data_IF_071465774612
#
_entry.id   IF_071465774612
#
_cell.length_a   1.000
_cell.length_b   1.000
_cell.length_c   1.000
_cell.angle_alpha   90.00
_cell.angle_beta   90.00
_cell.angle_gamma   90.00
#
_symmetry.space_group_name_H-M   'P 1'
#
loop_
_entity.id
_entity.type
_entity.pdbx_description
1 polymer ?
#
# COMPACT_ATOMS: atom_id res chain seq x y z
N UNK A 1 20.06 -8.15 19.77
CA UNK A 1 19.05 -7.21 20.52
C UNK A 1 18.90 -6.36 18.94
N UNK A 2 19.23 -4.90 19.70
CA UNK A 2 18.83 -3.55 18.56
C UNK A 2 19.25 -4.29 17.13
N UNK A 3 20.39 -5.26 16.54
CA UNK A 3 20.48 -5.58 15.28
C UNK A 3 19.38 -6.58 15.04
N UNK A 4 18.95 -7.42 15.65
CA UNK A 4 18.12 -8.41 15.48
C UNK A 4 16.54 -7.40 15.76
N UNK A 5 16.07 -6.99 15.80
CA UNK A 5 14.93 -5.88 16.16
C UNK A 5 14.67 -5.75 15.17
N UNK A 6 15.71 -4.64 14.52
CA UNK A 6 16.00 -4.03 12.85
C UNK A 6 15.85 -5.47 11.95
N UNK A 7 16.14 -6.02 12.15
CA UNK A 7 16.08 -6.69 11.27
C UNK A 7 14.87 -8.12 11.29
N UNK A 8 14.26 -8.19 12.16
CA UNK A 8 12.65 -8.44 12.22
C UNK A 8 12.10 -7.22 11.60
N UNK A 9 11.98 -6.10 12.10
CA UNK A 9 10.98 -5.29 11.74
C UNK A 9 10.87 -4.70 10.29
N UNK A 10 12.81 -5.09 9.62
CA UNK A 10 12.60 -5.23 8.20
C UNK A 10 12.02 -6.07 7.34
N UNK A 11 11.82 -7.03 7.95
CA UNK A 11 11.58 -7.90 7.53
C UNK A 11 9.84 -8.04 7.99
N UNK A 12 8.96 -7.20 8.82
CA UNK A 12 7.67 -7.34 8.83
C UNK A 12 7.39 -6.08 7.38
N UNK A 13 7.84 -5.39 7.61
CA UNK A 13 7.82 -4.14 6.30
C UNK A 13 8.12 -4.47 5.04
N UNK A 14 8.60 -5.66 4.56
CA UNK A 14 8.86 -6.07 3.28
C UNK A 14 7.80 -6.67 3.05
N UNK A 15 7.01 -7.54 4.39
CA UNK A 15 6.02 -7.85 3.58
C UNK A 15 4.57 -7.60 4.13
N UNK A 16 4.34 -6.89 4.67
CA UNK A 16 3.41 -5.93 5.14
C UNK A 16 3.03 -4.32 4.12
N UNK A 17 4.29 -4.00 3.93
CA UNK A 17 4.48 -3.31 2.39
C UNK A 17 5.82 -3.37 1.68
N UNK A 18 6.02 -2.62 1.53
CA UNK A 18 6.86 -2.40 0.23
C UNK A 18 8.35 -2.08 0.72
N UNK A 19 8.97 -2.41 1.93
CA UNK A 19 9.76 -1.74 2.61
C UNK A 19 10.10 -0.73 3.32
N UNK A 20 11.34 -0.21 4.20
CA UNK A 20 11.44 0.55 4.70
C UNK A 20 12.85 1.21 4.99
N UNK A 21 13.34 2.29 4.68
CA UNK A 21 14.18 3.12 4.81
C UNK A 21 15.12 2.93 6.32
N UNK A 22 16.80 2.86 6.21
CA UNK A 22 16.99 2.97 7.48
C UNK A 22 16.56 3.64 8.97
N UNK A 23 16.31 4.86 8.54
CA UNK A 23 15.81 6.00 9.51
C UNK A 23 14.29 5.69 9.94
N UNK A 24 13.68 5.29 9.23
CA UNK A 24 12.18 4.58 9.35
C UNK A 24 12.15 3.37 10.08
N UNK A 25 13.22 2.29 10.03
CA UNK A 25 13.19 1.07 10.81
C UNK A 25 13.50 1.03 11.99
N UNK A 26 14.65 2.60 12.19
CA UNK A 26 15.13 2.46 13.48
C UNK A 26 13.60 3.55 14.55
N UNK A 27 12.89 4.09 13.70
CA UNK A 27 11.64 4.57 14.03
C UNK A 27 10.81 3.69 14.73
N UNK A 28 10.28 3.43 13.80
CA UNK A 28 9.31 1.64 13.90
C UNK A 28 9.91 0.76 15.22
N UNK A 29 11.26 0.68 15.09
CA UNK A 29 11.77 -0.26 16.15
C UNK A 29 11.69 0.04 17.22
N UNK A 30 12.10 1.67 17.70
CA UNK A 30 11.65 1.86 18.85
C UNK A 30 10.32 2.07 19.58
N UNK A 31 9.13 2.29 18.35
CA UNK A 31 7.98 1.32 19.14
C UNK A 31 7.67 0.33 19.34
N UNK A 32 8.45 -0.55 18.82
CA UNK A 32 8.10 -1.93 19.41
C UNK A 32 7.40 -2.57 18.18
N UNK A 33 7.85 -3.91 17.99
CA UNK A 33 6.84 -4.88 17.05
C UNK A 33 5.27 -5.19 17.39
N UNK A 34 4.81 -4.99 18.10
CA UNK A 34 3.16 -5.12 18.19
C UNK A 34 2.61 -4.08 18.19
N UNK A 35 3.28 -2.94 18.45
CA UNK A 35 2.38 -1.59 18.54
C UNK A 35 2.38 -0.99 16.89
N UNK A 36 3.55 -1.63 15.85
CA UNK A 36 3.56 -1.69 14.58
C UNK A 36 2.64 -2.36 14.07
N UNK A 37 2.22 -3.71 14.29
CA UNK A 37 1.50 -4.71 14.06
C UNK A 37 0.14 -4.27 14.02
N UNK A 38 -0.07 -3.60 14.95
CA UNK A 38 -1.40 -2.82 14.92
C UNK A 38 -2.15 -1.50 14.41
N UNK A 39 -0.74 -0.63 14.31
CA UNK A 39 -0.68 0.93 13.13
C UNK A 39 -0.85 0.20 11.68
N UNK A 40 -0.09 -1.07 11.32
CA UNK A 40 -0.47 -1.94 10.01
C UNK A 40 -1.77 -2.19 9.71
N UNK A 41 -2.81 -3.01 10.50
CA UNK A 41 -3.86 -3.67 10.80
C UNK A 41 -4.71 -3.06 10.95
N UNK A 42 -4.72 -1.54 11.83
CA UNK A 42 -6.41 -0.97 11.90
C UNK A 42 -5.60 0.31 11.17
N UNK A 43 -6.35 0.70 10.17
CA UNK A 43 -6.58 1.89 9.37
C UNK A 43 -6.45 3.15 10.16
N UNK A 44 -7.29 2.87 11.23
CA UNK A 44 -7.94 4.35 11.76
C UNK A 44 -6.64 4.68 12.50
N UNK A 45 -5.45 3.94 12.83
CA UNK A 45 -4.32 4.82 13.86
C UNK A 45 -3.64 5.48 12.83
N UNK A 46 -3.94 5.55 11.30
CA UNK A 46 -2.86 5.95 10.41
C UNK A 46 -3.82 7.12 9.54
N UNK A 47 -3.58 8.14 9.19
CA UNK A 47 -3.80 8.80 8.40
C UNK A 47 -4.26 8.53 7.06
N UNK A 48 -4.76 9.17 6.02
CA UNK A 48 -5.00 8.29 4.62
C UNK A 48 -4.02 9.07 3.61
N UNK A 49 -3.61 8.69 2.57
CA UNK A 49 -2.66 9.67 1.97
C UNK A 49 -3.59 10.96 1.63
N UNK A 50 -2.50 11.96 1.28
CA UNK A 50 -3.00 13.41 0.62
C UNK A 50 -3.35 13.08 -0.75
N UNK A 51 -4.46 13.48 -0.82
CA UNK A 51 -5.06 13.08 -2.54
C UNK A 51 -4.95 14.14 -3.04
N UNK A 52 -4.78 15.47 -2.67
CA UNK A 52 -4.83 17.07 -3.37
C UNK A 52 -3.55 16.87 -4.24
N UNK A 53 -2.36 16.19 -3.51
CA UNK A 53 -0.98 15.93 -4.24
C UNK A 53 -0.99 14.95 -5.22
N UNK A 54 -1.86 13.91 -5.31
CA UNK A 54 -2.34 13.00 -6.47
C UNK A 54 -2.92 13.95 -7.52
N UNK A 55 -3.95 14.24 -7.27
CA UNK A 55 -4.70 15.04 -8.25
C UNK A 55 -4.30 16.30 -8.82
N UNK A 56 -3.27 17.12 -8.36
CA UNK A 56 -2.60 18.14 -8.61
C UNK A 56 -1.36 17.20 -10.08
N UNK A 57 -0.79 16.66 -9.31
CA UNK A 57 -0.06 15.76 -10.61
C UNK A 57 -0.08 14.68 -11.25
N UNK A 58 -0.94 14.03 -10.79
CA UNK A 58 -1.41 13.13 -11.73
C UNK A 58 -2.94 12.71 -12.31
N UNK A 59 -3.12 14.11 -12.78
CA UNK A 59 -4.35 14.25 -13.11
C UNK A 59 -4.83 13.92 -14.52
N UNK A 60 -5.58 12.45 -14.41
CA UNK A 60 -6.14 12.61 -15.58
C UNK A 60 -6.61 10.83 -15.99
N UNK A 61 -6.68 10.48 -17.04
CA UNK A 61 -7.31 8.94 -17.14
C UNK A 61 -6.46 8.23 -18.50
N UNK A 62 -5.44 8.85 -18.55
CA UNK A 62 -4.63 7.77 -18.90
C UNK A 62 -3.83 6.72 -18.73
N UNK A 63 -3.70 5.36 -19.21
CA UNK A 63 -2.63 4.39 -18.40
C UNK A 63 -1.62 4.52 -17.56
N UNK A 64 -0.83 5.31 -18.15
CA UNK A 64 0.65 5.79 -17.53
C UNK A 64 0.00 6.70 -16.29
N UNK A 65 -0.86 7.38 -16.45
CA UNK A 65 -1.48 8.35 -15.15
C UNK A 65 -1.94 7.75 -14.01
N UNK A 66 -2.89 6.82 -14.64
CA UNK A 66 -3.22 5.86 -13.53
C UNK A 66 -2.24 4.46 -12.75
N UNK A 67 -1.76 4.18 -13.84
CA UNK A 67 -0.22 3.38 -13.17
C UNK A 67 0.47 3.64 -12.27
N UNK A 68 1.05 5.45 -12.43
CA UNK A 68 2.01 6.17 -11.94
C UNK A 68 1.15 6.69 -10.32
N UNK A 69 0.14 6.54 -10.79
CA UNK A 69 -0.96 7.51 -9.22
C UNK A 69 -0.65 5.93 -8.25
N UNK A 70 -1.14 5.11 -8.64
CA UNK A 70 -0.97 3.39 -7.84
C UNK A 70 0.49 3.17 -7.41
N UNK A 71 1.24 3.80 -8.17
CA UNK A 71 3.05 3.26 -7.30
C UNK A 71 3.32 4.41 -6.67
N UNK A 72 2.96 5.77 -7.07
CA UNK A 72 3.18 6.97 -5.86
C UNK A 72 2.28 6.42 -4.54
N UNK A 73 0.98 5.51 -4.56
CA UNK A 73 0.91 5.53 -3.29
C UNK A 73 0.92 4.35 -2.79
N UNK A 74 1.75 2.79 -3.48
CA UNK A 74 2.61 2.25 -2.81
C UNK A 74 3.98 2.69 -1.76
N UNK A 75 4.49 3.96 -2.50
CA UNK A 75 5.38 4.53 -1.85
C UNK A 75 4.92 5.43 -0.80
N UNK A 76 4.00 6.49 -1.02
CA UNK A 76 3.79 7.37 -0.02
C UNK A 76 2.71 7.31 0.73
N UNK A 77 2.17 6.22 0.94
CA UNK A 77 0.73 5.86 1.45
C UNK A 77 1.54 5.40 3.55
N UNK A 78 0.82 6.43 4.33
CA UNK A 78 1.09 5.90 5.79
C UNK A 78 0.44 4.40 6.26
N UNK A 79 -0.45 4.03 5.13
CA UNK A 79 -1.01 3.03 5.41
C UNK A 79 -0.85 1.55 4.33
N UNK A 80 0.91 1.34 4.79
CA UNK A 80 1.14 0.36 2.97
C UNK A 80 0.51 -0.93 3.01
N UNK A 81 -0.05 -2.00 4.21
CA UNK A 81 -0.76 -3.04 4.45
C UNK A 81 -2.03 -2.95 3.13
N UNK A 82 -2.74 -1.31 3.27
CA UNK A 82 -4.10 -1.67 2.10
C UNK A 82 -3.26 -1.43 0.82
N UNK A 83 -2.41 -1.04 0.26
CA UNK A 83 -1.80 -0.85 -1.14
C UNK A 83 -1.32 -2.10 -1.27
N UNK A 84 -0.52 -2.56 -0.18
CA UNK A 84 0.37 -4.15 -0.09
C UNK A 84 -0.90 -5.36 -0.71
N UNK A 85 -2.45 -5.23 -0.28
CA UNK A 85 -3.38 -6.59 0.16
C UNK A 85 -4.10 -5.99 -1.50
N UNK A 86 -4.23 -4.40 -1.87
CA UNK A 86 -4.99 -4.44 -3.05
C UNK A 86 -3.80 -4.95 -4.56
N UNK A 87 -2.58 -4.61 -4.33
CA UNK A 87 -1.78 -5.66 -4.95
C UNK A 87 -2.05 -6.95 -5.07
N UNK A 88 -1.91 -7.78 -3.87
CA UNK A 88 -1.80 -9.30 -3.95
C UNK A 88 -3.39 -10.02 -4.19
N UNK A 89 -4.76 -9.20 -4.53
CA UNK A 89 -5.96 -9.45 -4.90
C UNK A 89 -5.76 -9.57 -6.38
N UNK A 90 -4.73 -7.88 -7.21
CA UNK A 90 -5.17 -7.72 -8.06
C UNK A 90 -4.20 -8.64 -8.96
N UNK A 91 -3.46 -9.34 -8.35
CA UNK A 91 -2.48 -10.58 -9.22
C UNK A 91 -3.16 -11.77 -8.81
N UNK A 92 -4.48 -12.04 -7.89
CA UNK A 92 -4.93 -13.24 -7.98
C UNK A 92 -6.10 -13.17 -8.70
N UNK A 93 -6.71 -12.36 -9.29
CA UNK A 93 -8.01 -12.34 -10.50
C UNK A 93 -7.05 -11.93 -12.25
N UNK A 94 -7.66 -12.55 -13.03
CA UNK A 94 -7.00 -12.57 -14.61
C UNK A 94 -7.58 -11.34 -15.21
N UNK A 95 -7.46 -9.97 -14.60
CA UNK A 95 -7.40 -9.03 -15.33
C UNK A 95 -6.33 -8.03 -15.76
N UNK A 96 -5.60 -7.58 -16.46
CA UNK A 96 -4.86 -7.21 -17.02
C UNK A 96 -5.00 -5.83 -18.34
N UNK A 97 -4.13 -4.89 -18.32
CA UNK A 97 -4.87 -3.92 -19.38
C UNK A 97 -4.97 -4.23 -21.14
N UNK A 98 -3.54 -4.94 -21.05
CA UNK A 98 -3.59 -5.57 -22.33
C UNK A 98 -4.79 -6.28 -22.86
N UNK A 99 -5.67 -6.36 -22.22
CA UNK A 99 -6.87 -7.42 -22.58
C UNK A 99 -7.59 -6.48 -22.58
N UNK A 100 -8.27 -5.29 -21.52
CA UNK A 100 -9.27 -4.79 -21.76
C UNK A 100 -8.96 -3.19 -21.81
N UNK A 101 -7.85 -2.85 -22.32
CA UNK A 101 -7.72 -1.58 -22.77
C UNK A 101 -8.49 -0.23 -22.09
N UNK A 102 -8.67 -0.48 -20.92
CA UNK A 102 -9.99 0.28 -19.96
C UNK A 102 -8.97 0.72 -18.38
N UNK A 103 -8.11 2.25 -18.50
CA UNK A 103 -7.44 2.22 -17.66
C UNK A 103 -8.65 2.66 -16.29
N UNK A 104 -9.22 3.45 -16.47
CA UNK A 104 -10.50 3.18 -15.35
C UNK A 104 -10.98 2.44 -14.56
N UNK A 105 -11.43 1.53 -15.24
CA UNK A 105 -12.01 -0.19 -15.01
C UNK A 105 -11.18 -0.48 -14.02
N UNK A 106 -9.51 -0.94 -14.27
CA UNK A 106 -8.48 -1.10 -13.48
C UNK A 106 -8.19 -0.78 -12.39
N UNK A 107 -8.39 0.75 -12.46
CA UNK A 107 -8.29 2.04 -11.20
C UNK A 107 -9.80 1.34 -9.99
N UNK A 108 -10.81 1.38 -10.67
CA UNK A 108 -11.98 0.98 -9.91
C UNK A 108 -11.79 -0.50 -8.63
N UNK A 109 -10.82 -0.89 -9.64
CA UNK A 109 -11.42 -2.70 -9.05
C UNK A 109 -9.68 -2.26 -7.88
N UNK A 110 -8.95 -1.51 -8.51
CA UNK A 110 -7.56 -1.60 -7.19
C UNK A 110 -8.31 -0.82 -5.96
N UNK A 111 -9.37 0.18 -6.55
CA UNK A 111 -10.28 0.82 -5.09
C UNK A 111 -10.66 0.22 -4.42
N UNK A 112 -11.29 -0.93 -5.50
CA UNK A 112 -12.43 -1.78 -4.56
C UNK A 112 -11.62 -2.90 -3.54
N UNK A 113 -10.29 -3.11 -4.07
CA UNK A 113 -9.28 -4.12 -3.34
C UNK A 113 -9.11 -3.13 -2.12
N UNK A 114 -8.52 -1.78 -2.18
CA UNK A 114 -8.30 -1.39 -0.99
C UNK A 114 -9.22 -1.33 -0.12
N UNK A 115 -10.24 -1.03 -0.27
CA UNK A 115 -11.53 -1.35 0.34
C UNK A 115 -12.06 -2.01 1.12
N UNK A 116 -11.90 -3.18 0.39
CA UNK A 116 -12.50 -4.37 1.03
C UNK A 116 -11.06 -5.57 1.26
N UNK A 117 -10.29 -5.33 0.98
CA UNK A 117 -9.07 -6.32 0.18
C UNK A 117 -9.01 -7.07 2.12
N UNK A 118 -9.21 -6.76 3.24
CA UNK A 118 -8.71 -6.82 4.49
C UNK A 118 -9.93 -7.32 4.98
N UNK A 119 -11.10 -7.56 4.38
CA UNK A 119 -12.32 -7.55 5.06
C UNK A 119 -12.69 -9.08 5.25
N UNK A 120 -14.03 -9.29 5.40
CA UNK A 120 -14.36 -10.98 4.62
C UNK A 120 -14.84 -11.30 4.00
N UNK A 121 -14.37 -11.71 2.70
CA UNK A 121 -14.95 -12.15 1.67
C UNK A 121 -15.07 -13.20 1.12
N UNK A 122 -16.20 -13.64 1.62
CA UNK A 122 -16.84 -14.64 1.75
C UNK A 122 -18.03 -14.72 0.96
#
# INVERSE_FOLDING_TARGET
>A
MADEDLGLMAHLLRRAGFGASREELETYAAKGYDEVVEDLVDEERCPPIDEDIIKRYFGGEGPEIRSGTWIYRMINNPRPLEEKMALFWHHVFATGYAKGEHALAMSDQIDLFRRIGMSNIR
#
